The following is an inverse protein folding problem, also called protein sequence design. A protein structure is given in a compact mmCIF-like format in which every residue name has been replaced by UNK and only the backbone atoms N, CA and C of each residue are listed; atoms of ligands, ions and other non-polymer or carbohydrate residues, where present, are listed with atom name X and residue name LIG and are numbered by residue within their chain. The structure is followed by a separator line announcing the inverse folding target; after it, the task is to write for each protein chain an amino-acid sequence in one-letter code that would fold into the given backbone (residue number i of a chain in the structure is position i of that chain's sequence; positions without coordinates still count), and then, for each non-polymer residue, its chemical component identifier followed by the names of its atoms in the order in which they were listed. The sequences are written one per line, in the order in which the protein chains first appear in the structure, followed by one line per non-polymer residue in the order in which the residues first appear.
data_IF_765263471388
#
_entry.id   IF_765263471388
#
_cell.length_a   1.000
_cell.length_b   1.000
_cell.length_c   1.000
_cell.angle_alpha   90.00
_cell.angle_beta   90.00
_cell.angle_gamma   90.00
#
_symmetry.space_group_name_H-M   'P 1'
#
loop_
_entity.id
_entity.type
_entity.pdbx_description
1 polymer ?
#
# COMPACT_ATOMS: atom_id res chain seq x y z
N UNK A 1 -34.04 16.94 -1.16
CA UNK A 1 -32.83 17.74 -0.72
C UNK A 1 -32.38 16.66 -0.38
N UNK A 2 -32.56 16.09 1.14
CA UNK A 2 -32.12 14.61 2.09
C UNK A 2 -31.48 13.47 1.45
N UNK A 3 -31.90 13.30 0.26
CA UNK A 3 -31.75 12.16 -0.21
C UNK A 3 -30.75 12.26 -1.21
N UNK A 4 -30.51 13.53 -1.75
CA UNK A 4 -29.22 14.01 -3.12
C UNK A 4 -27.95 13.82 -1.26
N UNK A 5 -28.26 14.76 -0.23
CA UNK A 5 -27.14 15.30 0.48
C UNK A 5 -26.99 13.41 0.97
N UNK A 6 -27.18 12.46 1.14
CA UNK A 6 -27.18 11.13 1.47
C UNK A 6 -26.39 10.56 0.24
N UNK A 7 -26.64 10.54 -0.53
CA UNK A 7 -25.90 9.98 -1.85
C UNK A 7 -24.69 10.44 -2.11
N UNK A 8 -24.69 11.79 -1.53
CA UNK A 8 -22.95 12.33 -1.95
C UNK A 8 -22.24 11.89 -0.87
N UNK A 9 -22.70 11.97 0.68
CA UNK A 9 -22.25 11.22 1.50
C UNK A 9 -21.91 9.88 1.48
N UNK A 10 -23.24 8.93 0.87
CA UNK A 10 -22.64 7.65 0.45
C UNK A 10 -21.47 7.63 -0.65
N UNK A 11 -20.78 8.22 -1.71
CA UNK A 11 -20.39 8.48 -2.81
C UNK A 11 -18.88 9.02 -1.94
N UNK A 12 -18.51 9.66 -1.34
CA UNK A 12 -17.37 10.23 -0.89
C UNK A 12 -16.91 9.01 0.38
N UNK A 13 -17.90 8.37 0.90
CA UNK A 13 -17.30 6.98 1.38
C UNK A 13 -17.00 5.97 1.20
N UNK A 14 -17.64 5.89 0.36
CA UNK A 14 -17.19 4.99 -0.28
C UNK A 14 -15.72 5.09 -1.86
N UNK A 15 -15.70 5.86 -2.23
CA UNK A 15 -14.49 7.29 -2.86
C UNK A 15 -12.95 6.82 -1.78
N UNK A 16 -13.16 6.98 -0.48
CA UNK A 16 -12.06 7.00 0.37
C UNK A 16 -12.13 5.44 0.76
N UNK A 17 -12.77 4.95 0.93
CA UNK A 17 -12.95 3.39 1.17
C UNK A 17 -11.97 2.72 -0.37
N UNK A 18 -12.16 2.92 -1.09
CA UNK A 18 -11.79 2.35 -2.41
C UNK A 18 -10.55 2.89 -2.49
N UNK A 19 -9.80 4.57 -1.67
CA UNK A 19 -8.19 4.78 -2.29
C UNK A 19 -7.56 4.10 -0.61
N UNK A 20 -8.53 3.88 0.20
CA UNK A 20 -7.80 3.01 1.33
C UNK A 20 -7.66 1.76 0.42
N UNK A 21 -8.07 0.78 0.18
CA UNK A 21 -7.90 -0.20 -0.58
C UNK A 21 -6.76 -0.41 -1.47
N UNK A 22 -6.49 0.31 -1.92
CA UNK A 22 -5.40 0.43 -3.01
C UNK A 22 -4.46 0.72 -2.63
N UNK A 23 -4.36 2.13 -1.75
CA UNK A 23 -3.25 2.52 -0.54
C UNK A 23 -2.77 0.99 -0.02
N UNK A 24 -3.72 0.55 0.81
CA UNK A 24 -3.13 -0.69 1.25
C UNK A 24 -2.52 -1.79 0.53
N UNK A 25 -2.68 -1.90 -1.05
CA UNK A 25 -2.34 -3.38 -2.13
C UNK A 25 -0.87 -2.45 -1.72
N UNK A 26 -0.72 -1.26 -2.40
CA UNK A 26 0.33 -0.37 -2.26
C UNK A 26 1.55 -0.90 -1.79
N UNK A 27 0.83 -0.81 -0.21
CA UNK A 27 1.92 -0.42 1.06
C UNK A 27 2.32 -1.87 1.08
N UNK A 28 1.64 -3.07 1.10
CA UNK A 28 1.51 -4.16 1.22
C UNK A 28 2.98 -4.98 -0.11
N UNK A 29 2.62 -4.40 -1.21
CA UNK A 29 3.65 -4.97 -2.33
C UNK A 29 4.93 -4.22 -2.33
N UNK A 30 5.28 -2.80 -1.68
CA UNK A 30 5.91 -2.25 -1.52
C UNK A 30 7.08 -2.42 0.18
N UNK A 31 6.54 -2.95 1.47
CA UNK A 31 6.95 -3.99 2.12
C UNK A 31 7.32 -5.16 2.18
N UNK A 32 6.84 -6.00 0.76
CA UNK A 32 6.94 -6.98 0.25
C UNK A 32 8.01 -7.30 -0.52
N UNK A 33 8.19 -6.57 -1.66
CA UNK A 33 9.39 -5.73 -1.87
C UNK A 33 10.80 -5.81 -1.13
N UNK A 34 10.40 -4.93 -0.22
CA UNK A 34 11.67 -4.27 0.92
C UNK A 34 12.20 -5.55 1.77
N UNK A 35 11.44 -6.71 1.94
CA UNK A 35 11.72 -7.71 2.74
C UNK A 35 12.25 -9.06 1.91
N UNK A 36 11.96 -8.83 0.71
CA UNK A 36 12.47 -9.42 -0.33
C UNK A 36 14.50 -9.01 -0.85
N UNK A 37 14.64 -7.55 -0.92
CA UNK A 37 15.34 -7.47 -1.18
C UNK A 37 16.42 -7.50 0.39
N UNK A 38 15.85 -6.98 1.58
CA UNK A 38 16.83 -7.64 2.73
C UNK A 38 17.03 -8.92 2.53
N UNK A 39 15.74 -9.62 2.36
CA UNK A 39 16.56 -11.46 2.04
C UNK A 39 17.78 -11.90 1.24
N UNK A 40 17.78 -10.58 0.00
CA UNK A 40 18.47 -10.96 -0.73
C UNK A 40 19.72 -9.97 -0.13
N UNK A 41 20.17 -9.00 0.25
CA UNK A 41 21.25 -8.22 0.64
C UNK A 41 22.00 -9.33 2.05
N UNK A 42 20.87 -9.57 2.76
CA UNK A 42 21.88 -10.11 3.98
C UNK A 42 21.73 -12.01 4.14
N UNK A 43 21.21 -12.59 3.46
CA UNK A 43 21.55 -13.78 3.26
C UNK A 43 21.98 -14.14 2.15
N UNK A 44 21.35 -14.13 0.76
CA UNK A 44 21.92 -14.40 -0.63
C UNK A 44 23.12 -14.31 -0.89
N UNK A 45 22.98 -12.98 -0.78
CA UNK A 45 24.06 -12.22 -1.61
C UNK A 45 24.63 -10.85 -0.64
N UNK A 46 25.40 -11.17 0.51
CA UNK A 46 25.91 -10.40 1.71
C UNK A 46 26.86 -9.50 0.72
N UNK A 47 25.70 -7.89 1.24
CA UNK A 47 26.88 -6.87 0.62
C UNK A 47 28.02 -6.81 1.03
N UNK A 48 29.19 -6.99 1.15
CA UNK A 48 30.00 -6.89 0.75
C UNK A 48 31.01 -5.74 0.65
N UNK A 49 31.09 -4.44 2.31
CA UNK A 49 31.73 -3.64 2.03
C UNK A 49 33.27 -3.19 1.59
N UNK A 50 33.46 -4.27 1.52
CA UNK A 50 35.31 -3.98 1.16
C UNK A 50 35.64 -3.91 -0.30
N UNK A 51 34.97 -4.25 -1.56
CA UNK A 51 34.37 -3.60 -2.82
C UNK A 51 34.07 -2.43 -3.12
#
# INVERSE_FOLDING_TARGET
MISSILSMVAEEVHDQALLFLEFEEVVVVAVGFLVVLMYAFYVKWPYNKEI
#
